data_IF_963856290398
#
_entry.id   IF_963856290398
#
_cell.length_a   1.000
_cell.length_b   1.000
_cell.length_c   1.000
_cell.angle_alpha   90.00
_cell.angle_beta   90.00
_cell.angle_gamma   90.00
#
_symmetry.space_group_name_H-M   'P 1'
#
loop_
_entity.id
_entity.type
_entity.pdbx_description
1 polymer ?
#
# COMPACT_ATOMS: atom_id res chain seq x y z
N UNK A 1 12.26 4.44 0.71
CA UNK A 1 11.68 2.83 1.17
C UNK A 1 11.74 2.28 2.39
N UNK A 2 11.82 2.34 3.66
CA UNK A 2 12.19 2.13 4.37
C UNK A 2 10.49 2.46 5.33
N UNK A 3 10.72 3.42 5.50
CA UNK A 3 9.17 4.35 5.79
C UNK A 3 8.09 4.13 5.10
N UNK A 4 7.72 3.50 3.64
CA UNK A 4 6.78 3.49 3.30
C UNK A 4 5.84 2.19 3.33
N UNK A 5 7.32 1.33 3.51
CA UNK A 5 6.78 -0.22 3.84
C UNK A 5 6.57 -0.24 5.64
N UNK A 6 6.70 1.16 6.50
CA UNK A 6 6.28 0.90 7.65
C UNK A 6 5.11 1.08 7.84
N UNK A 7 4.53 2.34 7.15
CA UNK A 7 3.67 2.91 6.82
C UNK A 7 2.41 1.80 6.30
N UNK A 8 2.82 0.96 5.59
CA UNK A 8 1.77 0.34 4.54
C UNK A 8 1.83 -0.98 5.25
N UNK A 9 2.51 -1.27 6.24
CA UNK A 9 2.50 -2.50 7.25
C UNK A 9 1.47 -2.35 8.34
N UNK A 10 1.46 -1.03 8.69
CA UNK A 10 -0.12 -0.56 9.31
C UNK A 10 -1.02 -0.51 9.09
N UNK A 11 -1.01 -0.03 7.86
CA UNK A 11 -2.28 0.23 7.01
C UNK A 11 -2.75 -1.27 6.86
N UNK A 12 -2.38 -1.53 6.25
CA UNK A 12 -2.73 -3.35 6.08
C UNK A 12 -2.88 -4.22 7.38
N UNK A 13 -2.27 -3.63 8.79
CA UNK A 13 -2.47 -4.40 10.17
C UNK A 13 -3.91 -3.82 10.88
N UNK A 14 -4.33 -2.90 10.27
CA UNK A 14 -5.43 -1.98 10.59
C UNK A 14 -6.81 -3.08 10.43
N UNK A 15 -7.62 -3.20 11.19
CA UNK A 15 -8.95 -4.07 11.04
C UNK A 15 -9.84 -3.36 10.10
N UNK A 16 -10.54 -3.91 9.11
CA UNK A 16 -11.32 -3.44 8.44
C UNK A 16 -10.60 -2.76 6.70
N UNK A 17 -9.23 -2.35 6.78
CA UNK A 17 -8.72 -2.37 5.89
C UNK A 17 -8.21 -3.45 4.98
N UNK A 18 -8.69 -3.38 3.57
CA UNK A 18 -8.29 -4.78 2.50
C UNK A 18 -6.94 -4.90 2.09
N UNK A 19 -7.01 -3.08 1.49
CA UNK A 19 -5.70 -3.11 0.42
C UNK A 19 -5.20 -1.75 0.43
N UNK A 20 -3.79 -1.19 0.79
CA UNK A 20 -3.27 0.25 0.26
C UNK A 20 -2.83 0.24 -1.73
N UNK A 21 -3.30 1.07 -1.98
CA UNK A 21 -2.88 1.87 -3.42
C UNK A 21 -1.78 3.34 -2.73
N UNK A 22 -0.44 3.09 -2.98
CA UNK A 22 0.22 4.50 -2.93
C UNK A 22 1.65 4.92 -4.04
N UNK A 23 1.43 6.38 -4.55
CA UNK A 23 2.19 6.40 -5.57
C UNK A 23 2.57 7.99 -5.25
N UNK A 24 4.16 8.49 -5.04
CA UNK A 24 4.39 9.61 -5.10
C UNK A 24 3.89 10.78 -5.90
N UNK A 25 3.93 11.68 -5.30
CA UNK A 25 3.39 13.52 -6.16
C UNK A 25 4.63 13.65 -6.57
N UNK A 26 6.03 12.98 -6.35
CA UNK A 26 7.05 13.76 -7.17
C UNK A 26 7.37 13.54 -8.38
N UNK A 27 7.24 14.54 -9.19
CA UNK A 27 7.35 14.21 -11.10
C UNK A 27 8.18 13.25 -11.17
N UNK A 28 9.44 13.19 -10.73
CA UNK A 28 10.89 12.26 -11.12
C UNK A 28 10.46 10.74 -10.67
N UNK A 29 9.17 10.74 -9.79
CA UNK A 29 9.57 9.57 -9.30
C UNK A 29 8.10 8.39 -9.65
N UNK A 30 8.13 7.62 -10.69
CA UNK A 30 7.18 7.02 -11.23
C UNK A 30 6.42 5.43 -10.61
N UNK A 31 7.32 5.37 -9.24
CA UNK A 31 6.69 3.94 -8.96
C UNK A 31 6.25 3.97 -7.66
N UNK A 32 5.29 3.29 -7.91
CA UNK A 32 4.32 3.51 -6.27
C UNK A 32 4.42 1.96 -5.70
N UNK A 33 3.46 1.39 -4.98
CA UNK A 33 3.21 0.12 -4.64
C UNK A 33 1.69 -0.47 -4.45
N UNK A 34 1.23 -1.53 -4.56
CA UNK A 34 -0.01 -2.30 -3.73
C UNK A 34 0.91 -2.98 -2.17
N UNK A 35 -0.11 -2.88 -1.16
CA UNK A 35 0.10 -3.50 -0.28
C UNK A 35 -1.45 -4.07 0.14
N UNK A 36 -1.16 -5.37 0.42
CA UNK A 36 -2.64 -6.00 1.20
C UNK A 36 -1.89 -7.45 2.43
N UNK A 37 -2.80 -7.40 3.18
CA UNK A 37 -2.52 -8.58 4.03
C UNK A 37 -1.87 -9.92 3.51
N UNK A 38 -2.86 -10.24 2.24
CA UNK A 38 -2.77 -11.34 1.28
C UNK A 38 -1.46 -11.47 0.64
N UNK A 39 -0.96 -10.81 0.03
CA UNK A 39 -0.40 -10.44 -0.98
C UNK A 39 1.04 -9.63 -0.62
N UNK A 40 1.39 -9.57 0.55
CA UNK A 40 2.13 -8.32 1.19
C UNK A 40 2.40 -7.08 0.47
N UNK A 41 3.92 -6.43 0.57
CA UNK A 41 4.00 -5.27 -0.35
C UNK A 41 4.29 -5.63 -1.39
N UNK A 42 4.06 -5.15 -2.79
CA UNK A 42 4.09 -4.93 -3.77
C UNK A 42 4.42 -4.08 -5.08
N UNK A 43 5.89 -3.67 -5.28
CA UNK A 43 6.09 -2.48 -5.96
C UNK A 43 5.97 -2.48 -7.33
N UNK A 44 5.38 -1.63 -8.15
CA UNK A 44 4.86 -1.09 -9.27
C UNK A 44 5.79 -0.12 -9.52
N UNK A 45 6.80 -0.16 -10.69
CA UNK A 45 7.70 0.53 -11.01
C UNK A 45 7.08 1.98 -12.01
N UNK A 46 6.15 1.61 -12.59
CA UNK A 46 5.17 2.76 -13.60
C UNK A 46 3.83 2.58 -12.97
N UNK A 47 3.45 3.85 -12.41
CA UNK A 47 2.27 3.53 -11.73
C UNK A 47 1.56 5.22 -12.41
N UNK A 48 2.57 5.63 -12.70
CA UNK A 48 2.12 7.11 -13.08
C UNK A 48 3.23 7.80 -13.92
N UNK A 49 2.46 8.35 -15.04
CA UNK A 49 3.47 9.42 -16.00
C UNK A 49 4.88 9.75 -15.37
N UNK A 50 5.87 10.24 -16.26
CA UNK A 50 6.82 11.22 -15.47
C UNK A 50 6.45 12.57 -16.17
N UNK A 51 6.81 13.09 -14.66
CA UNK A 51 5.96 14.57 -14.75
C UNK A 51 5.14 14.73 -14.43
N UNK A 52 4.11 13.85 -14.16
CA UNK A 52 2.50 13.88 -13.39
C UNK A 52 3.11 14.19 -12.02
N UNK A 53 2.05 15.57 -11.30
CA UNK A 53 2.44 15.78 -10.13
C UNK A 53 0.93 14.90 -9.01
N UNK A 54 0.41 14.62 -9.70
CA UNK A 54 -0.54 14.00 -9.08
C UNK A 54 0.14 12.81 -8.13
N UNK A 55 0.06 12.28 -6.82
CA UNK A 55 0.62 11.21 -6.17
C UNK A 55 -0.59 11.55 -5.11
N UNK A 56 -0.57 10.33 -4.26
CA UNK A 56 -1.72 9.78 -3.18
C UNK A 56 -1.70 8.80 -2.57
N UNK A 57 -2.67 8.31 -1.20
CA UNK A 57 -2.39 6.89 -0.70
C UNK A 57 -4.48 7.07 -0.96
N UNK A 58 -4.83 5.34 -1.42
CA UNK A 58 -5.91 4.93 -1.65
C UNK A 58 -5.81 4.12 -0.17
N UNK A 59 -7.06 3.98 0.55
CA UNK A 59 -7.42 2.32 1.30
C UNK A 59 -8.58 1.72 0.88
N UNK A 60 -8.43 0.81 0.98
CA UNK A 60 -9.61 -0.24 0.12
C UNK A 60 -9.64 -0.50 1.67
N UNK A 61 -11.33 -0.14 1.91
CA UNK A 61 -11.73 -0.80 3.13
C UNK A 61 -13.09 -2.00 3.14
N UNK A 62 -13.28 -2.31 4.25
CA UNK A 62 -14.81 -3.68 3.71
C UNK A 62 -15.98 -2.79 3.91
N UNK A 63 -16.43 -2.64 3.22
CA UNK A 63 -18.39 -1.74 3.47
C UNK A 63 -18.50 -1.70 4.65
N UNK A 64 -18.79 -2.80 5.60
CA UNK A 64 -19.26 -2.42 6.48
C UNK A 64 -18.54 -2.07 8.06
N UNK A 65 -17.35 -1.65 7.73
CA UNK A 65 -16.34 -1.24 8.68
C UNK A 65 -16.62 -0.12 9.11
N UNK A 66 -16.69 0.51 10.17
CA UNK A 66 -16.75 1.56 10.78
C UNK A 66 -15.57 2.65 10.56
N UNK A 67 -15.48 3.58 9.50
CA UNK A 67 -15.08 4.43 9.17
C UNK A 67 -14.03 5.36 10.52
N UNK A 68 -15.05 5.78 11.46
CA UNK A 68 -14.18 6.72 12.35
C UNK A 68 -13.44 5.71 13.15
N UNK A 69 -13.75 4.44 13.46
CA UNK A 69 -12.97 3.69 14.21
C UNK A 69 -11.65 3.53 13.45
N UNK A 70 -11.62 2.82 11.70
CA UNK A 70 -10.32 2.71 11.19
C UNK A 70 -9.64 4.12 10.96
N UNK A 71 -10.36 5.55 11.22
CA UNK A 71 -9.16 6.96 11.27
C UNK A 71 -8.15 6.94 12.58
N UNK A 72 -9.08 5.89 13.62
CA UNK A 72 -8.71 6.48 14.87
C UNK A 72 -7.84 5.51 15.31
N UNK A 73 -7.22 4.50 14.76
CA UNK A 73 -6.73 3.69 15.10
C UNK A 73 -5.35 3.46 14.14
N UNK A 74 -5.91 4.07 12.57
CA UNK A 74 -4.51 4.92 11.53
C UNK A 74 -4.21 5.67 13.14
N UNK A 75 -4.45 6.68 13.39
CA UNK A 75 -3.75 8.25 13.96
C UNK A 75 -3.04 8.07 15.33
N UNK A 76 -4.29 6.41 15.88
CA UNK A 76 -3.50 6.80 17.60
C UNK A 76 -2.93 5.34 17.89
N UNK A 77 -3.25 4.12 16.96
CA UNK A 77 -2.48 3.05 17.59
C UNK A 77 -0.85 2.48 16.84
N UNK A 78 -0.41 2.09 18.00
CA UNK A 78 1.26 1.48 17.81
C UNK A 78 1.18 0.63 17.11
N UNK A 79 2.08 0.86 16.34
CA UNK A 79 2.31 -0.60 15.87
C UNK A 79 4.36 -0.87 16.09
N UNK A 80 4.34 -1.59 16.50
CA UNK A 80 6.19 -2.38 16.38
C UNK A 80 6.47 -3.10 15.53
N UNK A 81 7.46 -3.02 14.17
CA UNK A 81 7.59 -4.12 13.82
C UNK A 81 9.36 -4.77 13.56
N UNK A 82 9.05 -5.56 14.42
CA UNK A 82 10.22 -6.51 14.59
C UNK A 82 11.41 -7.00 13.42
N UNK A 83 10.89 -7.15 12.68
CA UNK A 83 10.96 -7.90 11.21
C UNK A 83 10.84 -6.99 10.05
N UNK A 84 11.38 -7.12 8.51
CA UNK A 84 10.58 -6.67 7.64
C UNK A 84 10.91 -8.49 6.65
N UNK A 85 9.50 -8.56 6.30
CA UNK A 85 9.69 -9.98 5.33
C UNK A 85 10.71 -10.00 4.33
N UNK A 86 10.48 -11.05 3.74
CA UNK A 86 11.26 -11.45 2.79
C UNK A 86 10.56 -10.36 0.74
N UNK A 87 11.98 -10.03 0.13
CA UNK A 87 11.63 -9.30 -0.45
C UNK A 87 11.44 -10.34 -1.88
N UNK A 88 10.05 -10.41 -2.64
CA UNK A 88 9.97 -11.50 -3.69
C UNK A 88 10.99 -10.29 -4.60
N UNK A 89 11.53 -11.29 -6.20
CA UNK A 89 12.12 -10.62 -6.97
C UNK A 89 10.97 -10.35 -8.26
N UNK A 90 11.30 -8.98 -8.42
CA UNK A 90 9.97 -8.37 -9.64
C UNK A 90 9.72 -9.36 -10.64
N UNK A 91 8.32 -9.52 -10.67
CA UNK A 91 7.78 -10.50 -11.75
C UNK A 91 7.18 -9.80 -12.77
N UNK A 92 7.08 -10.05 -13.73
CA UNK A 92 6.34 -9.25 -15.06
C UNK A 92 4.99 -10.22 -15.10
N UNK A 93 3.81 -9.22 -15.11
CA UNK A 93 2.81 -9.89 -14.91
C UNK A 93 2.72 -10.01 -16.23
N UNK A 94 2.34 -11.66 -16.10
CA UNK A 94 1.86 -12.40 -17.77
C UNK A 94 0.36 -12.28 -18.03
N UNK A 95 -0.60 -11.77 -17.32
CA UNK A 95 -1.64 -11.95 -17.52
C UNK A 95 -2.39 -13.28 -16.54
N UNK A 96 -3.47 -12.32 -15.38
CA UNK A 96 -4.29 -13.34 -14.57
C UNK A 96 -5.45 -14.12 -15.48
N UNK A 97 -5.97 -15.37 -14.68
CA UNK A 97 -6.83 -16.10 -15.38
C UNK A 97 -8.01 -14.82 -15.68
N UNK A 98 -8.35 -14.75 -17.12
CA UNK A 98 -9.69 -14.52 -17.49
C UNK A 98 -10.56 -15.54 -17.23
N UNK A 99 -11.54 -14.84 -16.02
CA UNK A 99 -12.69 -15.13 -15.37
C UNK A 99 -14.15 -14.58 -16.64
#
# INVERSE_FOLDING_TARGET
MREAMVLAAKVISTPGVLAELCWSDDPSYTAGYVASPEAGYQRLTHLKPFGERLGGRAFFVRPQSCLSQIVEDLERSFLLLNELGGFSEPRRWTGGPRG
#
